data_IF_564985115292
#
_entry.id   IF_564985115292
#
_cell.length_a   1.000
_cell.length_b   1.000
_cell.length_c   1.000
_cell.angle_alpha   90.00
_cell.angle_beta   90.00
_cell.angle_gamma   90.00
#
_symmetry.space_group_name_H-M   'P 1'
#
loop_
_entity.id
_entity.type
_entity.pdbx_description
1 polymer ?
#
# COMPACT_ATOMS: atom_id res chain seq x y z
N UNK A 1 -4.48 -12.74 3.52
CA UNK A 1 -3.25 -13.91 3.09
C UNK A 1 -2.68 -13.93 1.93
N UNK A 2 -1.80 -13.71 1.73
CA UNK A 2 -1.45 -13.74 0.45
C UNK A 2 -0.20 -14.97 -0.01
N UNK A 3 -1.25 -15.72 -0.56
CA UNK A 3 -0.18 -17.21 -1.56
C UNK A 3 -0.25 -16.87 -2.61
N UNK A 4 0.88 -17.63 -3.38
CA UNK A 4 1.86 -17.54 -4.57
C UNK A 4 1.96 -18.52 -4.97
N UNK A 5 1.99 -19.08 -6.05
CA UNK A 5 1.97 -20.94 -6.32
C UNK A 5 3.17 -20.42 -7.69
N UNK A 6 4.31 -21.20 -7.71
CA UNK A 6 4.97 -21.28 -8.93
C UNK A 6 4.57 -21.85 -10.18
N UNK A 7 4.55 -21.69 -11.05
CA UNK A 7 3.82 -22.01 -12.48
C UNK A 7 5.26 -22.69 -13.27
N UNK A 8 5.14 -24.03 -13.80
CA UNK A 8 6.17 -24.65 -14.48
C UNK A 8 6.95 -23.52 -15.84
N UNK A 9 8.30 -23.11 -15.35
CA UNK A 9 8.85 -22.39 -16.67
C UNK A 9 9.25 -21.19 -16.26
N UNK A 10 8.34 -20.80 -14.86
CA UNK A 10 8.37 -19.23 -14.09
C UNK A 10 9.89 -19.42 -13.13
N UNK A 11 10.51 -18.11 -13.45
CA UNK A 11 12.01 -17.35 -12.75
C UNK A 11 11.44 -17.52 -11.44
N UNK A 12 12.25 -17.52 -10.33
CA UNK A 12 11.96 -17.32 -8.97
C UNK A 12 12.15 -15.80 -8.44
N UNK A 13 12.44 -14.50 -9.90
CA UNK A 13 12.09 -13.20 -9.73
C UNK A 13 11.21 -12.85 -10.16
N UNK A 14 10.53 -13.49 -11.10
CA UNK A 14 8.93 -13.04 -11.17
C UNK A 14 8.17 -13.36 -10.21
N UNK A 15 7.94 -14.41 -9.68
CA UNK A 15 7.83 -14.75 -8.77
C UNK A 15 7.52 -13.77 -7.56
N UNK A 16 8.61 -13.33 -6.95
CA UNK A 16 9.02 -12.33 -6.21
C UNK A 16 8.26 -11.28 -6.41
N UNK A 17 8.87 -10.66 -7.73
CA UNK A 17 7.79 -9.69 -8.24
C UNK A 17 6.10 -9.49 -8.25
N UNK A 18 5.64 -10.64 -8.12
CA UNK A 18 4.59 -11.03 -8.31
C UNK A 18 3.98 -11.07 -6.65
N UNK A 19 4.55 -11.41 -5.58
CA UNK A 19 4.35 -11.38 -4.22
C UNK A 19 4.41 -10.39 -3.50
N UNK A 20 5.44 -9.50 -4.08
CA UNK A 20 5.71 -7.85 -3.97
C UNK A 20 4.64 -7.38 -3.99
N UNK A 21 4.03 -6.96 -5.45
CA UNK A 21 2.63 -6.18 -6.28
C UNK A 21 1.32 -7.05 -5.36
N UNK A 22 1.11 -8.19 -5.03
CA UNK A 22 0.02 -8.42 -4.41
C UNK A 22 0.27 -8.26 -2.95
N UNK A 23 1.15 -8.17 -2.47
CA UNK A 23 1.27 -7.89 -0.86
C UNK A 23 1.45 -6.16 -0.68
N UNK A 24 1.63 -5.72 -1.93
CA UNK A 24 1.34 -3.92 -1.65
C UNK A 24 0.41 -3.78 -1.71
N UNK A 25 -0.57 -4.45 -2.83
CA UNK A 25 -2.18 -4.20 -3.22
C UNK A 25 -3.27 -4.60 -2.57
N UNK A 26 -2.95 -5.52 -1.27
CA UNK A 26 -3.59 -5.95 0.11
C UNK A 26 -3.32 -5.38 0.91
N UNK A 27 -2.32 -4.12 0.97
CA UNK A 27 -1.85 -3.25 2.11
C UNK A 27 -1.47 -3.86 3.63
N UNK A 28 -1.09 -5.22 3.38
CA UNK A 28 -0.82 -6.16 4.19
C UNK A 28 0.03 -5.62 5.57
N UNK A 29 1.07 -5.23 5.12
CA UNK A 29 2.13 -4.15 5.92
C UNK A 29 1.80 -2.83 6.52
N UNK A 30 0.35 -2.08 6.10
CA UNK A 30 -0.19 -1.22 6.93
C UNK A 30 -1.08 -1.48 7.82
N UNK A 31 -1.77 -3.02 7.38
CA UNK A 31 -2.74 -3.37 8.39
C UNK A 31 -1.47 -4.29 9.53
N UNK A 32 -0.53 -4.58 9.39
CA UNK A 32 0.45 -5.42 10.80
C UNK A 32 1.07 -3.79 11.12
N UNK A 33 1.46 -2.80 10.94
CA UNK A 33 2.20 -1.93 11.55
C UNK A 33 0.76 -0.90 12.22
N UNK A 34 -0.29 -0.99 11.92
CA UNK A 34 -1.61 -0.15 12.63
C UNK A 34 -2.07 -1.14 13.95
N UNK A 35 -1.26 -2.61 14.19
CA UNK A 35 -1.31 -3.46 15.30
C UNK A 35 -0.80 -3.40 15.89
N UNK A 36 0.83 -3.26 15.49
CA UNK A 36 1.86 -3.40 16.05
C UNK A 36 1.68 -2.66 17.54
N UNK A 37 0.89 -1.52 17.91
CA UNK A 37 0.87 -0.76 19.14
C UNK A 37 -0.74 -0.51 19.12
N UNK A 38 -1.20 -0.52 20.56
CA UNK A 38 -2.27 0.41 20.88
C UNK A 38 -2.39 2.01 20.68
N UNK A 39 -3.44 2.13 19.57
CA UNK A 39 -3.54 3.76 19.55
C UNK A 39 -4.96 4.19 20.34
N UNK A 40 -5.12 5.43 21.00
CA UNK A 40 -6.11 5.61 21.50
C UNK A 40 -7.39 5.83 20.09
N UNK A 41 -8.51 5.82 20.35
CA UNK A 41 -9.55 5.79 19.08
C UNK A 41 -9.27 7.30 18.50
N UNK A 42 -9.45 8.04 19.36
CA UNK A 42 -9.19 9.56 19.19
C UNK A 42 -8.05 10.16 18.29
N UNK A 43 -6.61 9.59 17.97
CA UNK A 43 -5.88 9.77 17.33
C UNK A 43 -6.22 8.71 16.27
N UNK A 44 -6.77 7.46 16.36
CA UNK A 44 -6.60 6.87 14.86
C UNK A 44 -7.84 7.24 13.89
N UNK A 45 -8.88 8.28 14.81
CA UNK A 45 -9.75 9.33 13.88
C UNK A 45 -9.25 10.70 13.37
N UNK A 46 -8.06 11.10 13.96
CA UNK A 46 -7.39 12.17 13.44
C UNK A 46 -6.53 11.87 12.15
N UNK A 47 -5.66 10.14 12.51
CA UNK A 47 -4.79 9.86 11.41
C UNK A 47 -5.46 9.86 9.89
N UNK A 48 -6.91 9.00 10.21
CA UNK A 48 -7.86 9.05 8.96
C UNK A 48 -8.53 9.96 8.49
N UNK A 49 -8.53 11.05 9.04
CA UNK A 49 -9.03 12.71 8.71
C UNK A 49 -7.90 13.30 7.91
N UNK A 50 -6.64 13.18 8.32
CA UNK A 50 -5.23 13.74 7.65
C UNK A 50 -5.27 12.76 6.61
N UNK A 51 -4.85 11.34 6.71
CA UNK A 51 -4.92 10.49 5.08
C UNK A 51 -5.99 11.16 4.35
N UNK A 52 -7.15 11.30 4.70
CA UNK A 52 -8.29 11.72 3.48
C UNK A 52 -7.94 13.07 2.66
N UNK A 53 -7.48 13.83 3.66
CA UNK A 53 -7.14 15.19 3.18
C UNK A 53 -6.44 15.33 2.15
N UNK A 54 -5.18 14.23 2.80
CA UNK A 54 -3.68 14.01 1.94
C UNK A 54 -4.13 13.66 0.40
N UNK A 55 -4.96 12.38 0.37
CA UNK A 55 -5.50 11.85 -0.79
C UNK A 55 -6.05 13.01 -1.57
N UNK A 56 -6.94 13.90 -1.14
CA UNK A 56 -8.30 15.10 -1.76
C UNK A 56 -6.75 15.78 -2.46
N UNK A 57 -5.92 16.36 -1.60
CA UNK A 57 -4.58 17.41 -1.86
C UNK A 57 -3.87 16.40 -3.34
N UNK A 58 -3.58 15.29 -3.29
CA UNK A 58 -3.03 14.89 -4.06
C UNK A 58 -3.55 14.34 -5.24
N UNK A 59 -4.76 14.00 -5.34
CA UNK A 59 -5.36 14.06 -6.42
C UNK A 59 -5.78 15.47 -7.49
N UNK A 60 -5.70 16.52 -6.51
CA UNK A 60 -6.00 17.69 -7.40
C UNK A 60 -4.47 18.46 -7.87
N UNK A 61 -3.31 18.17 -7.71
CA UNK A 61 -2.01 18.26 -7.76
C UNK A 61 -2.17 18.04 -9.65
N UNK A 62 -1.88 19.18 -10.43
CA UNK A 62 -1.92 19.04 -11.64
C UNK A 62 -0.52 18.26 -12.07
N UNK A 63 -0.61 17.19 -12.80
CA UNK A 63 0.23 16.30 -13.65
C UNK A 63 1.10 17.10 -14.33
N UNK A 64 2.34 17.77 -13.58
CA UNK A 64 3.55 18.13 -14.27
C UNK A 64 4.14 17.45 -15.65
N UNK A 65 3.53 18.18 -16.82
CA UNK A 65 4.20 17.23 -18.07
C UNK A 65 5.46 18.01 -18.07
N UNK A 66 6.19 16.62 -17.63
CA UNK A 66 7.33 16.96 -17.72
C UNK A 66 7.79 16.76 -19.53
N UNK A 67 7.36 18.20 -20.35
CA UNK A 67 7.99 18.30 -21.39
C UNK A 67 10.18 17.77 -21.47
N UNK A 68 9.91 17.06 -22.21
CA UNK A 68 11.23 16.30 -22.71
C UNK A 68 12.63 17.27 -22.35
#
# INVERSE_FOLDING_TARGET
>A
MVFVSKKKGESKDTLFRKFTRIFIEENVVDEVRKKLFYKKPSLLKQEKEKEQLKSRYQSKRPKRSIHR
#
